data_IF_249050675560
#
_entry.id   IF_249050675560
#
_cell.length_a   1.000
_cell.length_b   1.000
_cell.length_c   1.000
_cell.angle_alpha   90.00
_cell.angle_beta   90.00
_cell.angle_gamma   90.00
#
_symmetry.space_group_name_H-M   'P 1'
#
loop_
_entity.id
_entity.type
_entity.pdbx_description
1 polymer ?
#
# COMPACT_ATOMS: atom_id res chain seq x y z
N UNK A 1 -45.89 -1.36 13.29
CA UNK A 1 -45.16 -0.37 13.87
C UNK A 1 -44.08 -0.37 12.95
N UNK A 2 -43.42 0.98 12.25
CA UNK A 2 -42.46 1.23 11.50
C UNK A 2 -40.99 1.03 12.28
N UNK A 3 -40.11 0.50 12.12
CA UNK A 3 -38.67 0.63 12.18
C UNK A 3 -37.73 -0.14 10.78
N UNK A 4 -37.61 0.12 9.70
CA UNK A 4 -36.71 -0.03 8.33
C UNK A 4 -35.39 0.58 9.03
N UNK A 5 -34.01 -0.67 8.57
CA UNK A 5 -33.10 -0.03 9.44
C UNK A 5 -32.78 -0.24 8.00
N UNK A 6 -32.72 1.07 7.63
CA UNK A 6 -32.13 1.42 6.15
C UNK A 6 -30.15 1.15 6.78
N UNK A 7 -29.69 0.24 6.08
CA UNK A 7 -28.46 -0.04 6.16
C UNK A 7 -27.86 0.90 5.47
N UNK A 8 -26.35 1.98 5.61
CA UNK A 8 -26.37 2.43 4.60
C UNK A 8 -25.32 1.62 3.46
N UNK A 9 -26.35 1.43 2.12
CA UNK A 9 -25.72 1.07 1.28
C UNK A 9 -24.34 1.80 0.89
N UNK A 10 -23.56 1.28 0.96
CA UNK A 10 -21.94 2.25 0.60
C UNK A 10 -22.23 2.31 -1.03
N UNK A 11 -21.96 3.79 -0.93
CA UNK A 11 -22.22 4.38 -2.45
C UNK A 11 -21.10 3.54 -3.35
N UNK A 12 -21.89 3.06 -3.70
CA UNK A 12 -21.09 2.41 -5.74
C UNK A 12 -20.88 3.45 -5.77
N UNK A 13 -19.63 4.13 -5.46
CA UNK A 13 -18.24 5.02 -6.12
C UNK A 13 -18.67 4.36 -7.84
N UNK A 14 -19.00 5.17 -8.41
CA UNK A 14 -19.00 4.65 -10.13
C UNK A 14 -17.30 4.83 -10.68
N UNK A 15 -16.88 4.68 -9.63
CA UNK A 15 -15.30 4.12 -10.61
C UNK A 15 -15.31 2.98 -11.76
N UNK A 16 -15.38 3.61 -12.90
CA UNK A 16 -14.74 3.39 -14.17
C UNK A 16 -13.95 2.09 -13.59
N UNK A 17 -14.38 0.64 -14.50
CA UNK A 17 -13.72 -0.52 -14.35
C UNK A 17 -11.87 -0.09 -15.14
N UNK A 18 -11.97 0.46 -15.81
CA UNK A 18 -10.52 1.16 -16.24
C UNK A 18 -9.74 1.70 -15.00
N UNK A 19 -10.31 2.33 -13.89
CA UNK A 19 -9.94 2.82 -13.36
C UNK A 19 -9.58 2.28 -12.18
N UNK A 20 -10.45 1.38 -11.65
CA UNK A 20 -10.23 0.19 -11.06
C UNK A 20 -8.99 -1.00 -11.43
N UNK A 21 -8.97 -1.16 -12.73
CA UNK A 21 -7.60 -2.17 -13.25
C UNK A 21 -6.88 -1.00 -13.12
N UNK A 22 -6.29 0.15 -13.44
CA UNK A 22 -5.19 1.11 -13.12
C UNK A 22 -5.03 0.86 -11.45
N UNK A 23 -5.77 0.80 -10.65
CA UNK A 23 -5.27 0.97 -9.07
C UNK A 23 -5.03 -0.18 -8.65
N UNK A 24 -5.73 -1.22 -9.15
CA UNK A 24 -4.93 -2.44 -8.82
C UNK A 24 -3.67 -2.66 -9.29
N UNK A 25 -3.23 -2.42 -10.42
CA UNK A 25 -2.21 -2.67 -11.22
C UNK A 25 -0.72 -1.71 -10.75
N UNK A 26 -1.24 -0.10 -10.23
CA UNK A 26 -0.32 0.17 -9.60
C UNK A 26 -0.29 -0.17 -8.09
N UNK A 27 -0.99 -0.77 -7.59
CA UNK A 27 -0.70 -1.43 -6.28
C UNK A 27 0.12 -2.83 -6.58
N UNK A 28 0.03 -3.53 -7.26
CA UNK A 28 0.57 -4.71 -7.61
C UNK A 28 2.22 -4.40 -8.34
N UNK A 29 2.33 -3.22 -8.60
CA UNK A 29 3.46 -2.45 -9.20
C UNK A 29 4.49 -2.00 -7.75
N UNK A 30 3.98 -1.36 -7.24
CA UNK A 30 4.60 -1.33 -5.71
C UNK A 30 5.01 -2.35 -5.20
N UNK A 31 3.75 -3.24 -4.71
CA UNK A 31 4.22 -4.27 -3.80
C UNK A 31 5.60 -4.92 -4.71
N UNK A 32 5.61 -5.48 -6.19
CA UNK A 32 5.93 -6.19 -6.56
C UNK A 32 7.74 -5.33 -5.86
N UNK A 33 7.72 -4.00 -5.97
CA UNK A 33 9.05 -3.22 -5.97
C UNK A 33 9.43 -3.03 -4.42
N UNK A 34 8.48 -3.38 -3.42
CA UNK A 34 9.02 -3.72 -2.13
C UNK A 34 9.68 -5.08 -1.91
N UNK A 35 8.74 -5.97 -2.62
CA UNK A 35 9.35 -7.60 -2.71
C UNK A 35 10.62 -7.64 -2.99
N UNK A 36 11.05 -7.18 -4.31
CA UNK A 36 11.85 -7.09 -4.80
C UNK A 36 13.33 -6.64 -3.89
N UNK A 37 13.11 -5.12 -3.66
CA UNK A 37 14.01 -4.90 -2.51
C UNK A 37 14.24 -5.99 -1.46
N UNK A 38 13.03 -6.40 -0.67
CA UNK A 38 13.17 -7.51 0.52
C UNK A 38 14.20 -8.60 -0.34
N UNK A 39 13.89 -9.36 -1.56
CA UNK A 39 15.08 -10.25 -1.52
C UNK A 39 16.06 -9.74 -2.31
N UNK A 40 16.35 -8.38 -2.96
CA UNK A 40 17.84 -7.97 -3.05
C UNK A 40 18.79 -7.43 -2.06
N UNK A 41 17.92 -6.98 -0.63
CA UNK A 41 18.07 -6.87 1.01
C UNK A 41 19.03 -7.96 1.26
N UNK A 42 18.22 -9.24 1.34
CA UNK A 42 18.24 -10.13 1.94
C UNK A 42 19.69 -10.79 1.35
N UNK A 43 20.23 -10.63 0.16
CA UNK A 43 21.27 -11.55 -0.83
C UNK A 43 22.43 -9.95 -0.22
N UNK A 44 21.94 -8.67 -0.29
CA UNK A 44 23.26 -7.70 0.11
C UNK A 44 23.42 -8.20 1.09
N UNK A 45 22.89 -8.43 2.60
CA UNK A 45 22.83 -8.49 4.06
C UNK A 45 24.13 -9.77 4.12
N UNK A 46 23.42 -11.55 3.01
CA UNK A 46 24.52 -12.16 3.11
C UNK A 46 26.13 -12.05 3.26
N UNK A 47 26.43 -11.24 2.72
CA UNK A 47 27.97 -10.86 3.14
C UNK A 47 28.73 -10.69 4.15
N UNK A 48 27.56 -9.44 4.82
CA UNK A 48 28.35 -8.69 6.31
C UNK A 48 27.73 -9.33 7.58
N UNK A 49 26.47 -9.81 6.93
CA UNK A 49 25.74 -10.58 8.84
C UNK A 49 25.48 -11.55 8.62
N UNK A 50 25.90 -12.48 7.50
CA UNK A 50 26.06 -14.25 7.27
C UNK A 50 24.24 -14.39 6.96
N UNK A 51 24.12 -15.39 6.45
CA UNK A 51 22.62 -15.92 6.09
C UNK A 51 21.94 -16.77 6.86
N UNK A 52 21.72 -15.94 8.31
CA UNK A 52 21.41 -16.62 9.59
C UNK A 52 19.67 -16.11 9.32
N UNK A 53 18.72 -17.34 9.90
CA UNK A 53 17.47 -16.87 9.74
C UNK A 53 16.89 -15.45 10.95
N UNK A 54 18.15 -14.88 11.80
CA UNK A 54 18.15 -13.83 12.69
C UNK A 54 17.71 -12.80 11.62
N UNK A 55 18.53 -12.80 10.41
CA UNK A 55 19.27 -11.22 9.74
C UNK A 55 17.69 -11.53 9.35
N UNK A 56 17.67 -12.69 8.62
CA UNK A 56 16.18 -12.51 7.63
C UNK A 56 14.78 -12.11 8.02
N UNK A 57 14.64 -12.71 9.23
CA UNK A 57 13.48 -12.27 10.14
C UNK A 57 13.51 -11.12 10.70
N UNK A 58 14.60 -10.28 10.85
CA UNK A 58 15.16 -9.21 11.45
C UNK A 58 14.52 -8.09 10.27
N UNK A 59 15.10 -8.30 9.08
CA UNK A 59 14.72 -7.21 7.51
C UNK A 59 12.93 -7.30 7.42
N UNK A 60 12.58 -8.48 7.13
CA UNK A 60 10.83 -8.65 7.63
C UNK A 60 10.22 -8.06 8.59
N UNK A 61 11.40 -7.79 9.78
CA UNK A 61 10.59 -7.13 10.71
C UNK A 61 10.52 -5.21 10.54
N UNK A 62 12.03 -4.92 9.89
CA UNK A 62 11.80 -3.91 9.14
C UNK A 62 11.28 -3.09 8.10
N UNK A 63 10.85 -4.05 7.15
CA UNK A 63 10.03 -3.82 6.02
C UNK A 63 8.62 -3.91 6.47
N UNK A 64 8.01 -4.17 7.35
CA UNK A 64 6.59 -4.71 7.72
C UNK A 64 6.67 -3.24 8.62
N UNK A 65 7.41 -2.89 9.67
CA UNK A 65 7.75 -1.37 10.46
C UNK A 65 7.40 -0.40 9.43
N UNK A 66 8.18 -0.59 8.48
CA UNK A 66 8.15 0.82 7.23
C UNK A 66 6.71 0.92 6.64
N UNK A 67 6.32 -0.49 6.28
CA UNK A 67 5.21 -0.64 5.16
C UNK A 67 4.17 0.00 6.37
N UNK A 68 4.02 -0.75 7.46
CA UNK A 68 2.65 -0.18 8.83
C UNK A 68 2.75 1.34 9.07
N UNK A 69 4.43 2.21 9.14
CA UNK A 69 4.07 3.68 9.08
C UNK A 69 3.71 4.49 7.90
N UNK A 70 4.47 4.20 6.62
CA UNK A 70 3.91 4.39 5.23
C UNK A 70 2.13 4.51 5.31
N UNK A 71 1.73 3.14 5.56
CA UNK A 71 0.19 2.79 5.42
C UNK A 71 -0.39 3.40 6.39
N UNK A 72 0.06 4.23 7.43
CA UNK A 72 -0.41 4.88 8.38
C UNK A 72 -0.49 6.37 7.95
N UNK A 73 0.25 6.45 7.49
CA UNK A 73 0.43 8.31 7.04
C UNK A 73 0.07 8.42 5.94
N UNK A 74 -0.47 7.45 4.99
CA UNK A 74 -0.79 7.47 3.45
C UNK A 74 -2.35 7.59 4.02
N UNK A 75 -2.73 6.55 4.87
CA UNK A 75 -4.19 6.66 5.54
C UNK A 75 -4.61 8.38 6.10
N UNK A 76 -4.02 8.35 6.81
CA UNK A 76 -4.22 9.85 7.25
C UNK A 76 -4.22 10.70 6.36
N UNK A 77 -2.95 11.03 5.53
CA UNK A 77 -3.35 11.80 4.05
C UNK A 77 -4.17 11.61 3.39
N UNK A 78 -4.84 10.52 3.02
CA UNK A 78 -6.23 10.10 2.24
C UNK A 78 -7.56 10.30 2.93
N UNK A 79 -7.46 10.70 4.25
CA UNK A 79 -8.78 10.67 5.22
C UNK A 79 -9.27 11.77 5.32
N UNK A 80 -8.05 12.94 5.09
CA UNK A 80 -7.79 14.49 5.30
C UNK A 80 -8.64 15.17 4.17
N UNK A 81 -8.71 14.37 3.02
CA UNK A 81 -9.25 14.49 1.57
C UNK A 81 -9.72 13.78 0.73
N UNK A 82 -10.37 12.83 0.92
CA UNK A 82 -11.34 11.79 -0.23
C UNK A 82 -11.15 13.10 -1.42
N UNK A 83 -10.65 13.31 -1.90
CA UNK A 83 -11.43 13.91 -3.30
C UNK A 83 -10.12 12.72 -4.52
N UNK A 84 -10.52 12.77 -5.07
CA UNK A 84 -9.74 12.17 -6.22
C UNK A 84 -8.90 12.70 -6.84
N UNK A 85 -9.01 14.44 -7.18
CA UNK A 85 -7.96 15.19 -7.58
C UNK A 85 -6.62 15.06 -7.07
N UNK A 86 -6.56 14.79 -5.86
CA UNK A 86 -5.18 14.46 -5.16
C UNK A 86 -4.53 12.91 -5.52
N UNK A 87 -5.27 12.47 -6.02
CA UNK A 87 -4.72 11.00 -6.68
C UNK A 87 -4.03 11.42 -8.32
N UNK A 88 -4.87 12.10 -8.64
CA UNK A 88 -4.03 12.51 -9.94
C UNK A 88 -2.93 13.56 -9.91
N UNK A 89 -3.02 14.89 -8.95
CA UNK A 89 -1.67 15.40 -8.14
C UNK A 89 -0.53 14.49 -8.11
N UNK A 90 -0.69 13.55 -7.26
CA UNK A 90 0.23 12.81 -6.82
C UNK A 90 0.36 11.95 -7.76
N UNK A 91 0.14 11.12 -8.97
CA UNK A 91 0.86 10.58 -9.84
C UNK A 91 1.46 12.11 -10.71
N UNK A 92 0.85 12.81 -10.77
CA UNK A 92 2.20 14.01 -11.43
C UNK A 92 3.11 14.40 -11.19
N UNK A 93 2.59 14.29 -9.71
CA UNK A 93 4.05 14.73 -8.92
C UNK A 93 5.08 13.80 -8.71
N UNK A 94 4.65 12.22 -8.88
CA UNK A 94 5.92 11.26 -8.91
C UNK A 94 5.93 10.59 -10.48
N UNK A 95 5.64 11.60 -11.42
CA UNK A 95 6.26 11.34 -12.70
C UNK A 95 6.98 12.57 -12.91
#
# INVERSE_FOLDING_TARGET
MKKNKTIPTVEDTDISDGLRKFLYFTAAVTGAGILIVEILGAKMLSPFLGTSHFVWTAQIAVTLVALSAGYYTGGWLVDQSPKLNRLYYAILGAA
#
